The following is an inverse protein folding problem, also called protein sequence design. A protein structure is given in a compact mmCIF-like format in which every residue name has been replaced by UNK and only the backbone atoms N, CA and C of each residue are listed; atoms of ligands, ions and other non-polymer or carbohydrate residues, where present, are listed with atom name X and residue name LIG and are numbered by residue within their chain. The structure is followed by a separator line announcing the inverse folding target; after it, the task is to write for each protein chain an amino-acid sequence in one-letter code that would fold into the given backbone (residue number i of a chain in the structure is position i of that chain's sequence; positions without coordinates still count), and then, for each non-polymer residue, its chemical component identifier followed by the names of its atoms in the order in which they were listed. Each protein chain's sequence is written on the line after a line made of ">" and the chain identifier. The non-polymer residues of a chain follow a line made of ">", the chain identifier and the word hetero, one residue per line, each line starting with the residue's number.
data_IF_580835812679
#
_entry.id   IF_580835812679
#
_cell.length_a   1.000
_cell.length_b   1.000
_cell.length_c   1.000
_cell.angle_alpha   90.00
_cell.angle_beta   90.00
_cell.angle_gamma   90.00
#
_symmetry.space_group_name_H-M   'P 1'
#
loop_
_entity.id
_entity.type
_entity.pdbx_description
1 polymer ?
#
# COMPACT_ATOMS: atom_id res chain seq x y z
N UNK A 1 43.02 -22.96 -5.17
CA UNK A 1 41.83 -23.63 -5.11
C UNK A 1 40.67 -22.61 -5.89
N UNK A 2 39.98 -23.63 -6.55
CA UNK A 2 39.54 -23.15 -8.15
C UNK A 2 37.71 -22.41 -7.17
N UNK A 3 37.63 -21.38 -7.30
CA UNK A 3 36.28 -20.75 -6.57
C UNK A 3 35.08 -21.40 -7.81
N UNK A 4 34.38 -22.28 -8.30
CA UNK A 4 33.63 -22.15 -9.28
C UNK A 4 32.77 -20.96 -9.50
N UNK A 5 32.94 -20.89 -10.42
CA UNK A 5 32.17 -19.79 -11.25
C UNK A 5 30.87 -20.52 -10.98
N UNK A 6 29.63 -19.66 -10.64
CA UNK A 6 28.08 -20.14 -10.68
C UNK A 6 27.79 -19.70 -12.01
N UNK A 7 27.16 -20.90 -12.99
CA UNK A 7 26.70 -20.84 -13.84
C UNK A 7 25.37 -20.09 -13.90
N UNK A 8 25.34 -18.99 -15.40
CA UNK A 8 24.77 -17.73 -15.10
C UNK A 8 22.90 -17.92 -14.81
N UNK A 9 22.59 -19.08 -15.70
CA UNK A 9 21.12 -19.84 -15.16
C UNK A 9 21.01 -20.04 -13.58
N UNK A 10 21.90 -20.86 -12.68
CA UNK A 10 21.49 -20.95 -11.73
C UNK A 10 21.54 -19.49 -10.77
N UNK A 11 21.97 -18.62 -11.21
CA UNK A 11 22.45 -17.05 -11.12
C UNK A 11 20.94 -16.79 -10.76
N UNK A 12 20.03 -16.54 -12.19
CA UNK A 12 18.99 -16.09 -13.02
C UNK A 12 17.82 -16.58 -11.97
N UNK A 13 17.53 -18.06 -11.81
CA UNK A 13 16.89 -18.85 -11.22
C UNK A 13 16.67 -18.34 -9.74
N UNK A 14 17.66 -18.18 -9.04
CA UNK A 14 17.95 -17.86 -7.81
C UNK A 14 17.07 -16.45 -7.74
N UNK A 15 17.70 -15.72 -8.14
CA UNK A 15 17.15 -13.89 -8.48
C UNK A 15 15.25 -14.26 -8.72
N UNK A 16 14.93 -14.97 -9.46
CA UNK A 16 13.56 -15.32 -10.03
C UNK A 16 12.53 -15.13 -8.59
N UNK A 17 13.31 -16.94 -7.91
CA UNK A 17 11.99 -16.99 -6.93
C UNK A 17 12.30 -16.21 -5.58
N UNK A 18 13.81 -14.92 -5.41
CA UNK A 18 13.30 -14.33 -4.40
C UNK A 18 12.64 -12.90 -4.36
N UNK A 19 12.66 -12.70 -6.31
CA UNK A 19 12.04 -11.46 -6.17
C UNK A 19 10.51 -12.02 -6.37
N UNK A 20 9.76 -13.63 -6.66
CA UNK A 20 8.27 -13.72 -5.99
C UNK A 20 8.23 -14.10 -4.39
N UNK A 21 9.31 -14.42 -3.89
CA UNK A 21 8.92 -13.98 -2.29
C UNK A 21 8.63 -12.47 -2.16
N UNK A 22 10.01 -12.04 -2.49
CA UNK A 22 9.67 -10.44 -1.85
C UNK A 22 8.25 -9.84 -2.40
N UNK A 23 7.99 -10.02 -3.56
CA UNK A 23 6.38 -9.70 -4.37
C UNK A 23 5.54 -10.27 -3.46
N UNK A 24 5.38 -11.78 -2.86
CA UNK A 24 4.50 -12.33 -2.19
C UNK A 24 4.02 -11.64 -0.60
N UNK A 25 5.81 -11.31 -0.45
CA UNK A 25 5.51 -10.25 1.33
C UNK A 25 5.15 -9.16 1.50
N UNK A 26 5.50 -8.22 -0.16
CA UNK A 26 4.64 -6.91 -0.08
C UNK A 26 2.49 -7.42 0.05
N UNK A 27 2.47 -8.56 -1.15
CA UNK A 27 1.01 -9.00 -1.32
C UNK A 27 0.66 -9.15 -0.08
N UNK A 28 1.08 -10.31 0.61
CA UNK A 28 0.53 -10.68 2.16
C UNK A 28 0.35 -9.49 3.19
N UNK A 29 1.46 -8.53 3.20
CA UNK A 29 1.12 -7.57 4.06
C UNK A 29 0.07 -6.81 4.11
N UNK A 30 -0.25 -6.79 3.16
CA UNK A 30 -1.58 -5.28 2.96
C UNK A 30 -2.69 -6.19 2.56
N UNK A 31 -2.60 -7.03 2.38
CA UNK A 31 -3.86 -8.28 2.08
C UNK A 31 -5.04 -8.12 3.07
N UNK A 32 -4.69 -8.07 4.65
CA UNK A 32 -5.59 -7.38 5.08
C UNK A 32 -6.60 -5.80 4.82
N UNK A 33 -6.30 -5.14 4.87
CA UNK A 33 -6.04 -3.64 4.24
C UNK A 33 -7.37 -4.11 3.24
N UNK A 34 -7.14 -4.83 2.27
CA UNK A 34 -7.60 -5.05 1.12
C UNK A 34 -9.16 -6.06 0.91
N UNK A 35 -8.92 -6.77 1.60
CA UNK A 35 -9.60 -7.69 2.40
C UNK A 35 -10.90 -7.03 3.11
N UNK A 36 -10.53 -5.67 4.27
CA UNK A 36 -11.32 -5.03 4.81
C UNK A 36 -11.89 -4.22 3.68
N UNK A 37 -11.41 -3.73 2.91
CA UNK A 37 -12.52 -3.25 2.04
C UNK A 37 -13.10 -4.01 0.88
N UNK A 38 -12.63 -4.85 0.21
CA UNK A 38 -13.62 -5.67 -0.48
C UNK A 38 -14.64 -6.72 -0.20
N UNK A 39 -14.20 -7.27 1.29
CA UNK A 39 -15.12 -7.58 1.95
C UNK A 39 -16.21 -7.33 3.55
N UNK A 40 -15.56 -5.98 3.35
CA UNK A 40 -16.48 -4.89 3.92
C UNK A 40 -17.77 -5.07 4.04
N UNK A 41 -18.33 -4.54 3.09
CA UNK A 41 -19.98 -5.03 2.78
C UNK A 41 -20.76 -6.24 3.88
N UNK A 42 -19.90 -7.40 3.73
CA UNK A 42 -20.22 -8.69 4.10
C UNK A 42 -19.91 -8.69 5.82
N UNK A 43 -18.73 -8.18 5.96
CA UNK A 43 -18.32 -7.55 7.87
C UNK A 43 -19.38 -6.67 8.35
N UNK A 44 -19.40 -5.46 7.61
CA UNK A 44 -20.61 -4.51 8.17
C UNK A 44 -22.10 -5.17 8.19
N UNK A 45 -22.13 -5.92 7.38
CA UNK A 45 -23.84 -6.92 7.05
C UNK A 45 -23.94 -8.25 8.70
N UNK A 46 -23.02 -8.51 8.88
CA UNK A 46 -22.70 -9.59 9.52
C UNK A 46 -22.61 -9.27 11.25
N UNK A 47 -21.65 -8.08 11.43
CA UNK A 47 -21.07 -7.28 12.61
C UNK A 47 -22.50 -6.81 13.23
N UNK A 48 -23.00 -5.76 12.25
CA UNK A 48 -23.94 -4.79 12.45
C UNK A 48 -22.60 -3.35 12.50
N UNK A 49 -21.61 -2.94 11.77
CA UNK A 49 -20.27 -2.21 12.10
C UNK A 49 -21.18 -0.91 11.16
N UNK A 50 -20.90 0.06 12.05
CA UNK A 50 -21.23 1.26 11.78
C UNK A 50 -19.67 1.81 10.46
N UNK A 51 -19.92 2.67 9.75
CA UNK A 51 -19.40 3.03 8.34
C UNK A 51 -17.53 3.25 9.07
N UNK A 52 -17.81 4.20 10.00
CA UNK A 52 -16.80 4.75 11.09
C UNK A 52 -15.79 3.88 11.34
N UNK A 53 -16.68 2.35 12.27
CA UNK A 53 -16.02 1.22 12.53
C UNK A 53 -14.97 0.58 12.05
N UNK A 54 -15.53 0.73 10.21
CA UNK A 54 -14.75 0.01 9.45
C UNK A 54 -13.54 0.91 9.36
N UNK A 55 -13.74 2.43 9.22
CA UNK A 55 -12.07 2.61 8.81
C UNK A 55 -11.11 2.98 10.04
N UNK A 56 -11.85 2.77 11.77
CA UNK A 56 -10.85 2.46 12.17
C UNK A 56 -9.96 1.03 12.61
N UNK A 57 -10.58 0.01 11.99
CA UNK A 57 -9.72 -0.82 11.70
C UNK A 57 -8.67 -0.47 11.00
N UNK A 58 -8.63 0.03 10.02
CA UNK A 58 -7.55 0.31 9.03
C UNK A 58 -6.60 0.98 10.02
N UNK A 59 -6.97 2.09 10.86
CA UNK A 59 -6.16 3.17 11.37
C UNK A 59 -5.68 2.41 12.74
N UNK A 60 -6.47 0.94 13.04
CA UNK A 60 -5.74 0.42 14.12
C UNK A 60 -4.33 -0.35 13.15
N UNK A 61 -4.39 -0.61 12.42
CA UNK A 61 -3.50 -1.70 11.80
C UNK A 61 -2.14 -0.66 11.71
N UNK A 62 -2.75 0.84 10.45
CA UNK A 62 -1.57 1.59 9.82
C UNK A 62 -1.09 1.87 10.82
N UNK A 63 -1.57 2.54 12.11
CA UNK A 63 -1.29 3.47 13.49
C UNK A 63 -0.39 2.50 14.25
N UNK A 64 -0.39 0.86 14.05
CA UNK A 64 0.80 -0.04 14.70
C UNK A 64 2.23 0.28 13.85
N UNK A 65 1.50 -0.08 12.48
CA UNK A 65 2.96 0.07 11.64
C UNK A 65 3.96 1.34 11.61
N UNK A 66 2.97 2.78 12.01
CA UNK A 66 3.54 3.92 12.28
C UNK A 66 4.46 3.46 13.10
N UNK A 67 3.74 3.46 14.07
CA UNK A 67 4.20 3.83 15.55
C UNK A 67 5.58 3.10 15.69
N UNK A 68 6.01 1.80 15.11
CA UNK A 68 6.94 0.48 14.98
C UNK A 68 8.14 1.31 13.91
N UNK A 69 7.32 1.77 12.64
CA UNK A 69 8.41 2.27 11.30
C UNK A 69 10.22 3.25 11.96
N UNK A 70 10.18 4.04 13.39
CA UNK A 70 11.29 4.10 13.96
C UNK A 70 12.02 3.12 14.59
N UNK A 71 11.62 1.68 14.72
CA UNK A 71 12.17 0.89 15.57
C UNK A 71 12.64 -0.08 14.46
N UNK A 72 12.05 -0.45 13.40
CA UNK A 72 12.16 -1.32 12.16
C UNK A 72 13.17 -1.47 11.95
N UNK A 73 13.84 -0.42 11.00
CA UNK A 73 15.42 -0.33 10.49
C UNK A 73 16.58 -0.69 11.01
N UNK A 74 16.47 -0.62 12.51
CA UNK A 74 17.48 -0.96 13.15
C UNK A 74 17.31 -2.31 13.95
N UNK A 75 16.04 -2.47 13.80
CA UNK A 75 15.74 -4.25 14.23
C UNK A 75 16.10 -4.87 13.00
N UNK A 76 15.95 -4.84 11.99
CA UNK A 76 15.92 -5.59 10.72
C UNK A 76 17.69 -5.82 10.35
N UNK A 77 18.33 -4.50 10.78
CA UNK A 77 19.73 -4.59 10.80
C UNK A 77 20.60 -5.62 11.77
N UNK A 78 19.22 -5.57 13.09
CA UNK A 78 19.94 -6.37 13.91
C UNK A 78 19.57 -7.86 14.21
N UNK A 79 18.69 -8.54 13.84
CA UNK A 79 17.83 -9.72 13.49
C UNK A 79 18.20 -10.47 11.93
N UNK A 80 18.47 -9.52 11.07
CA UNK A 80 18.51 -9.73 9.13
C UNK A 80 17.40 -9.96 8.87
N UNK A 81 17.67 -9.96 7.75
CA UNK A 81 16.68 -9.43 6.60
C UNK A 81 16.14 -10.51 6.53
N UNK A 82 16.58 -11.90 6.58
CA UNK A 82 15.66 -13.02 6.22
C UNK A 82 15.14 -13.27 7.31
N UNK A 83 14.76 -13.31 8.91
CA UNK A 83 14.60 -13.50 9.88
C UNK A 83 13.14 -12.24 9.72
N UNK A 84 13.25 -11.09 9.86
CA UNK A 84 12.35 -10.48 9.45
C UNK A 84 11.54 -10.56 7.93
N UNK A 85 12.36 -11.20 7.10
CA UNK A 85 11.22 -11.67 5.90
C UNK A 85 10.27 -13.15 6.69
N UNK A 86 10.73 -14.04 7.21
CA UNK A 86 9.92 -14.86 7.57
C UNK A 86 9.00 -14.27 8.58
N UNK A 87 9.51 -13.28 10.15
CA UNK A 87 8.57 -12.58 11.12
C UNK A 87 7.28 -12.08 9.75
N UNK A 88 7.96 -10.98 8.80
CA UNK A 88 6.47 -10.76 7.78
C UNK A 88 5.53 -11.68 7.35
N UNK A 89 5.77 -12.68 7.25
CA UNK A 89 5.05 -13.97 6.74
C UNK A 89 4.62 -14.55 7.65
N UNK A 90 4.96 -14.52 9.12
CA UNK A 90 4.18 -15.16 10.31
C UNK A 90 3.36 -14.22 10.98
N UNK A 91 3.36 -12.93 10.71
CA UNK A 91 2.78 -12.09 11.12
C UNK A 91 1.11 -12.56 10.64
N UNK A 92 1.70 -11.91 8.88
CA UNK A 92 0.53 -11.73 7.95
C UNK A 92 -0.40 -13.65 8.09
N UNK A 93 0.55 -14.12 8.46
CA UNK A 93 -0.57 -15.53 8.33
C UNK A 93 -1.62 -15.75 10.12
N UNK A 94 -0.65 -15.30 11.02
CA UNK A 94 -1.22 -14.83 12.23
C UNK A 94 -2.24 -14.17 12.12
N UNK A 95 -2.06 -12.85 11.51
CA UNK A 95 -3.02 -11.76 11.62
C UNK A 95 -4.53 -12.22 10.63
N UNK A 96 -4.06 -12.65 9.59
CA UNK A 96 -5.42 -13.48 8.59
C UNK A 96 -6.05 -14.58 9.48
N UNK A 97 -5.26 -15.64 10.14
CA UNK A 97 -6.18 -16.70 11.25
C UNK A 97 -6.78 -16.10 12.39
N UNK A 98 -6.54 -14.64 12.68
CA UNK A 98 -6.90 -14.56 13.89
C UNK A 98 -8.48 -13.52 13.39
N UNK A 99 -7.94 -12.75 12.17
CA UNK A 99 -9.12 -12.09 10.71
C UNK A 99 -10.54 -13.04 10.57
N UNK A 100 -9.69 -14.68 10.34
CA UNK A 100 -10.58 -15.22 9.86
C UNK A 100 -11.63 -16.17 11.00
N UNK A 101 -11.19 -15.96 12.32
CA UNK A 101 -11.54 -16.06 13.30
C UNK A 101 -12.08 -15.18 15.01
N UNK A 102 -12.53 -14.30 13.79
CA UNK A 102 -12.68 -13.12 14.50
C UNK A 102 -14.22 -13.16 14.75
N UNK A 103 -14.79 -13.28 16.50
CA UNK A 103 -15.87 -13.61 16.85
C UNK A 103 -16.79 -12.01 16.88
N UNK A 104 -15.82 -10.62 16.40
CA UNK A 104 -16.65 -9.60 16.21
C UNK A 104 -15.83 -8.67 16.09
N UNK A 105 -16.20 -7.02 16.27
CA UNK A 105 -15.46 -5.72 16.13
C UNK A 105 -14.12 -5.97 16.58
N UNK A 106 -14.10 -6.42 17.96
CA UNK A 106 -12.65 -6.29 18.82
C UNK A 106 -11.80 -7.25 18.28
N UNK A 107 -12.34 -8.88 17.91
CA UNK A 107 -11.34 -9.48 17.53
C UNK A 107 -10.64 -9.25 16.12
N UNK A 108 -11.57 -8.16 15.41
CA UNK A 108 -11.11 -7.97 13.79
C UNK A 108 -9.59 -7.07 14.56
N UNK A 109 -9.94 -5.36 15.37
CA UNK A 109 -9.17 -4.74 15.69
C UNK A 109 -7.90 -5.54 16.05
N UNK A 110 -7.72 -6.40 16.84
CA UNK A 110 -6.78 -7.08 17.38
C UNK A 110 -6.10 -7.53 16.05
N UNK A 111 -6.55 -8.77 15.33
CA UNK A 111 -6.09 -9.09 14.17
C UNK A 111 -5.32 -8.31 13.43
N UNK A 112 -6.32 -7.11 12.96
CA UNK A 112 -5.57 -6.05 12.17
C UNK A 112 -4.21 -5.34 12.98
N UNK A 113 -4.52 -5.20 14.25
CA UNK A 113 -3.40 -4.23 14.71
C UNK A 113 -2.05 -5.49 14.49
N UNK A 114 -2.19 -6.53 14.86
CA UNK A 114 -1.23 -7.44 14.17
C UNK A 114 -0.51 -7.53 12.64
N UNK A 115 -1.49 -7.36 12.12
CA UNK A 115 -1.10 -7.09 10.51
C UNK A 115 -0.33 -5.76 10.77
N UNK A 116 -0.21 -4.74 11.07
CA UNK A 116 0.20 -3.73 11.55
C UNK A 116 1.71 -3.73 11.34
N UNK A 117 2.32 -4.97 12.46
CA UNK A 117 3.23 -5.27 12.69
C UNK A 117 4.47 -6.29 11.39
N UNK A 118 3.79 -6.85 11.21
CA UNK A 118 3.64 -7.50 9.42
C UNK A 118 4.36 -6.40 8.11
N UNK A 119 3.25 -5.52 8.50
CA UNK A 119 3.19 -4.59 8.06
C UNK A 119 4.67 -3.21 7.85
N UNK A 120 4.61 -3.15 8.67
CA UNK A 120 6.16 -2.24 9.13
C UNK A 120 7.16 -3.16 8.92
N UNK A 121 7.16 -4.75 9.28
CA UNK A 121 8.53 -4.82 8.94
C UNK A 121 8.56 -5.68 7.40
N UNK A 122 8.09 -5.38 6.44
CA UNK A 122 7.84 -5.91 4.94
C UNK A 122 8.65 -4.87 4.01
N UNK A 123 8.58 -3.70 4.12
CA UNK A 123 9.46 -2.68 3.41
C UNK A 123 10.81 -3.35 3.76
N UNK A 124 11.13 -2.53 5.15
CA UNK A 124 12.70 -2.97 5.45
C UNK A 124 13.35 -4.06 4.96
N UNK A 125 12.88 -5.24 5.53
CA UNK A 125 13.41 -6.34 5.01
C UNK A 125 13.20 -6.61 3.84
N UNK A 126 12.44 -6.46 3.06
CA UNK A 126 12.52 -6.78 1.88
C UNK A 126 13.49 -6.20 1.13
N UNK A 127 13.53 -4.64 1.38
CA UNK A 127 14.87 -3.63 0.89
C UNK A 127 15.95 -4.15 0.99
N UNK A 128 16.14 -4.62 1.96
CA UNK A 128 17.18 -5.01 2.99
C UNK A 128 18.05 -6.31 2.35
N UNK A 129 17.20 -7.54 1.88
CA UNK A 129 17.13 -8.46 1.05
C UNK A 129 18.11 -8.29 -0.48
N UNK A 130 16.87 -7.29 -1.29
CA UNK A 130 17.37 -6.68 -2.76
C UNK A 130 19.36 -6.03 -2.73
N UNK A 131 19.34 -5.08 -1.89
CA UNK A 131 20.32 -4.47 -1.30
C UNK A 131 21.61 -5.26 -1.23
N UNK A 132 21.58 -6.83 -0.67
CA UNK A 132 21.98 -7.50 -0.45
C UNK A 132 22.77 -8.92 -1.36
N UNK A 133 21.63 -9.14 -1.48
CA UNK A 133 21.61 -10.39 -2.46
C UNK A 133 21.23 -10.61 -4.15
N UNK A 134 21.16 -9.10 -4.26
CA UNK A 134 20.28 -8.67 -5.54
C UNK A 134 21.31 -8.05 -6.49
N UNK A 135 22.23 -8.36 -7.43
CA UNK A 135 23.53 -7.47 -8.35
C UNK A 135 22.36 -6.35 -9.03
N UNK A 136 23.26 -5.36 -8.54
CA UNK A 136 23.26 -3.89 -8.92
C UNK A 136 22.48 -3.40 -10.25
N UNK A 137 22.82 -4.32 -11.27
CA UNK A 137 22.23 -4.00 -12.43
C UNK A 137 20.54 -4.59 -12.38
N UNK A 138 20.37 -4.87 -12.25
CA UNK A 138 19.08 -5.33 -11.61
C UNK A 138 17.98 -5.36 -10.19
N UNK A 139 18.77 -4.49 -9.21
CA UNK A 139 18.11 -4.21 -8.17
C UNK A 139 16.71 -3.17 -8.65
N UNK A 140 16.40 -2.44 -9.06
CA UNK A 140 15.53 -1.42 -9.87
C UNK A 140 14.40 -2.53 -10.28
N UNK A 141 14.77 -3.46 -10.96
CA UNK A 141 13.78 -3.81 -12.09
C UNK A 141 13.01 -4.79 -10.69
N UNK A 142 13.84 -5.43 -9.58
CA UNK A 142 13.64 -6.60 -8.72
C UNK A 142 12.76 -5.18 -7.67
N UNK A 143 13.05 -4.14 -7.43
CA UNK A 143 12.25 -3.22 -6.75
C UNK A 143 10.87 -2.89 -6.80
N UNK A 144 11.27 -2.90 -8.24
CA UNK A 144 9.78 -2.63 -8.77
C UNK A 144 8.50 -4.16 -8.77
N UNK A 145 9.25 -5.19 -9.14
CA UNK A 145 8.16 -5.81 -9.47
C UNK A 145 7.63 -6.36 -7.51
N UNK A 146 8.81 -6.29 -7.23
CA UNK A 146 8.62 -6.30 -5.39
C UNK A 146 7.37 -5.24 -5.09
N UNK A 147 7.60 -3.83 -5.65
CA UNK A 147 6.61 -3.06 -5.25
C UNK A 147 5.18 -3.16 -5.41
N UNK A 148 5.17 -4.20 -6.77
CA UNK A 148 4.15 -4.56 -7.69
C UNK A 148 2.85 -5.29 -6.66
N UNK A 149 3.61 -6.35 -5.66
CA UNK A 149 2.88 -7.03 -5.00
C UNK A 149 1.80 -5.92 -4.15
N UNK A 150 1.94 -5.06 -4.09
CA UNK A 150 0.82 -5.03 -3.48
C UNK A 150 -0.38 -4.41 -3.91
N UNK A 151 -0.27 -4.26 -5.14
CA UNK A 151 -1.62 -4.12 -5.96
C UNK A 151 -1.78 -5.67 -6.65
N UNK A 152 -1.07 -6.68 -6.42
CA UNK A 152 -1.41 -8.16 -6.24
C UNK A 152 -2.04 -8.49 -5.38
N UNK A 153 -2.03 -8.11 -3.96
CA UNK A 153 -2.72 -8.20 -2.97
C UNK A 153 -4.24 -7.32 -3.05
N UNK A 154 -4.48 -6.00 -3.71
CA UNK A 154 -5.76 -5.75 -4.13
C UNK A 154 -6.66 -6.98 -5.41
N UNK A 155 -6.11 -7.01 -5.89
CA UNK A 155 -6.71 -7.77 -6.85
C UNK A 155 -7.18 -9.57 -6.58
N UNK A 156 -6.14 -9.90 -5.65
CA UNK A 156 -6.45 -11.20 -5.11
C UNK A 156 -7.35 -10.99 -3.79
N UNK A 157 -7.60 -10.45 -3.11
CA UNK A 157 -8.53 -9.32 -2.43
C UNK A 157 -10.20 -9.01 -3.00
N UNK A 158 -9.94 -8.76 -3.87
CA UNK A 158 -11.38 -8.13 -4.92
C UNK A 158 -11.80 -9.02 -6.04
N UNK A 159 -11.31 -10.35 -6.43
CA UNK A 159 -11.25 -10.97 -6.94
C UNK A 159 -11.05 -12.55 -6.88
N UNK A 160 -10.52 -13.56 -6.48
CA UNK A 160 -10.15 -14.54 -6.40
C UNK A 160 -10.68 -15.13 -5.23
N UNK A 161 -10.44 -14.09 -3.80
CA UNK A 161 -10.87 -14.81 -2.60
C UNK A 161 -12.47 -13.98 -2.46
N UNK A 162 -12.56 -13.02 -2.88
CA UNK A 162 -14.23 -12.27 -2.94
C UNK A 162 -15.11 -13.57 -3.73
N UNK A 163 -14.36 -14.31 -4.97
CA UNK A 163 -15.06 -15.23 -5.52
C UNK A 163 -15.49 -16.85 -4.20
N UNK A 164 -14.10 -16.86 -3.45
CA UNK A 164 -14.35 -18.18 -2.40
C UNK A 164 -15.59 -17.67 -1.34
N UNK A 165 -15.26 -16.16 -1.27
CA UNK A 165 -15.98 -15.37 -0.57
C UNK A 165 -17.73 -15.70 -0.40
N UNK A 166 -18.25 -15.92 -2.17
CA UNK A 166 -19.05 -15.79 -2.44
C UNK A 166 -19.38 -17.13 -2.88
N UNK A 167 -18.60 -18.02 -2.98
CA UNK A 167 -19.06 -19.69 -2.62
C UNK A 167 -18.79 -20.17 -1.29
N UNK A 168 -18.77 -20.05 -0.41
CA UNK A 168 -18.51 -20.74 0.72
C UNK A 168 -19.01 -19.68 1.75
N UNK A 169 -17.58 -18.58 1.93
CA UNK A 169 -18.09 -17.47 3.08
C UNK A 169 -16.72 -16.63 2.96
N UNK A 170 -17.16 -15.25 3.89
CA UNK A 170 -15.93 -14.67 3.89
C UNK A 170 -15.05 -15.36 4.60
N UNK A 171 -14.79 -15.40 6.16
CA UNK A 171 -14.03 -16.21 6.63
C UNK A 171 -13.17 -17.16 6.20
N UNK A 172 -14.17 -18.08 4.98
CA UNK A 172 -13.12 -19.28 4.41
C UNK A 172 -12.09 -18.47 3.75
N UNK A 173 -12.85 -17.61 2.43
CA UNK A 173 -11.39 -16.29 1.91
C UNK A 173 -10.77 -15.97 2.79
N UNK A 174 -10.73 -15.73 3.93
CA UNK A 174 -9.72 -15.13 5.17
C UNK A 174 -9.03 -16.39 5.32
N UNK A 175 -9.48 -17.52 5.54
CA UNK A 175 -8.55 -18.36 6.04
C UNK A 175 -7.58 -19.18 4.71
N UNK A 176 -8.48 -19.23 3.63
CA UNK A 176 -7.41 -19.66 2.74
C UNK A 176 -6.40 -18.33 2.34
N UNK A 177 -6.01 -17.28 2.30
CA UNK A 177 -5.17 -16.53 2.72
C UNK A 177 -4.23 -16.79 3.68
N UNK A 178 -4.41 -16.96 4.66
CA UNK A 178 -3.99 -17.37 5.97
C UNK A 178 -2.82 -18.72 5.33
N UNK A 179 -3.40 -19.62 5.04
CA UNK A 179 -2.77 -20.67 4.65
C UNK A 179 -1.69 -20.35 3.61
N UNK A 180 -1.83 -19.44 2.61
CA UNK A 180 -1.14 -19.01 1.69
C UNK A 180 0.68 -18.56 2.07
N UNK A 181 -0.26 -17.32 3.43
CA UNK A 181 0.85 -16.92 4.05
C UNK A 181 1.61 -18.16 4.83
N UNK A 182 0.88 -18.96 5.66
CA UNK A 182 1.32 -20.02 6.15
C UNK A 182 2.61 -20.59 5.27
N UNK A 183 2.35 -20.84 4.05
CA UNK A 183 3.30 -21.80 3.02
C UNK A 183 4.37 -20.98 2.74
N UNK A 184 4.24 -19.38 2.89
CA UNK A 184 4.89 -18.91 2.80
C UNK A 184 6.30 -18.39 3.28
N UNK A 185 5.53 -18.12 4.85
CA UNK A 185 6.73 -18.87 5.85
C UNK A 185 7.66 -20.12 5.57
N UNK A 186 6.96 -20.93 5.16
CA UNK A 186 8.17 -22.13 4.47
C UNK A 186 8.99 -22.07 3.48
N UNK A 187 8.46 -20.99 2.51
CA UNK A 187 9.64 -21.03 1.31
C UNK A 187 10.41 -19.58 1.87
N UNK A 188 10.09 -18.90 2.84
CA UNK A 188 11.10 -18.14 3.03
C UNK A 188 12.22 -18.55 3.85
N UNK A 189 12.29 -19.87 4.88
CA UNK A 189 13.16 -20.73 5.36
C UNK A 189 13.85 -21.10 3.83
N UNK A 190 13.60 -21.54 3.15
CA UNK A 190 14.70 -21.74 1.83
C UNK A 190 15.33 -20.74 1.84
N UNK A 191 15.27 -19.05 1.74
CA UNK A 191 16.13 -17.95 1.85
C UNK A 191 17.43 -18.28 2.51
N UNK A 192 18.74 -18.14 2.17
CA UNK A 192 20.52 -18.38 2.93
C UNK A 192 20.08 -17.58 3.97
N UNK A 193 20.62 -18.05 5.31
CA UNK A 193 21.06 -16.89 6.33
C UNK A 193 21.72 -16.10 5.50
N UNK A 194 21.51 -14.63 6.63
CA UNK A 194 22.53 -13.53 6.52
C UNK A 194 23.45 -13.91 7.51
N UNK A 195 24.65 -13.49 6.94
CA UNK A 195 25.77 -13.08 7.14
C UNK A 195 25.87 -12.58 8.91
N UNK A 196 26.29 -12.90 9.81
CA UNK A 196 26.32 -12.06 11.12
C UNK A 196 25.93 -10.27 11.20
N UNK A 197 24.53 -9.95 11.60
CA UNK A 197 24.63 -8.55 11.77
C UNK A 197 25.23 -7.26 12.11
N UNK A 198 25.15 -6.72 11.54
CA UNK A 198 26.14 -5.04 11.92
C UNK A 198 25.51 -4.74 13.20
N UNK A 199 26.30 -3.74 14.03
CA UNK A 199 26.07 -3.25 15.05
C UNK A 199 24.40 -2.71 15.03
N UNK A 200 23.44 -2.45 15.93
CA UNK A 200 22.76 -1.87 15.94
C UNK A 200 23.26 -0.18 15.64
N UNK A 201 22.12 -0.12 14.60
CA UNK A 201 22.34 1.79 14.13
C UNK A 201 21.64 2.53 14.88
N UNK A 202 22.06 3.93 15.31
CA UNK A 202 21.65 4.75 16.52
C UNK A 202 19.85 5.36 16.05
N UNK A 203 18.89 5.14 16.47
CA UNK A 203 17.64 5.21 16.23
C UNK A 203 17.66 6.90 15.56
N UNK A 204 17.88 7.23 14.87
CA UNK A 204 17.21 8.42 13.66
C UNK A 204 15.61 8.86 13.71
N UNK A 205 15.46 9.61 14.30
CA UNK A 205 13.96 10.11 14.20
C UNK A 205 14.23 11.44 13.35
N UNK A 206 13.60 10.99 11.81
CA UNK A 206 13.81 12.21 11.05
C UNK A 206 13.27 12.97 11.10
N UNK A 207 13.05 14.23 10.82
CA UNK A 207 11.90 15.77 10.54
C UNK A 207 11.66 16.05 9.75
N UNK A 208 10.82 15.97 8.91
CA UNK A 208 10.06 16.91 7.92
C UNK A 208 11.07 18.30 7.70
N UNK A 209 11.85 18.75 6.98
CA UNK A 209 12.61 19.79 6.51
C UNK A 209 12.24 19.90 4.75
N UNK A 210 12.71 20.93 4.50
CA UNK A 210 12.86 21.16 3.10
C UNK A 210 11.99 20.56 2.18
N UNK A 211 12.61 20.06 0.81
CA UNK A 211 11.99 19.12 -0.19
C UNK A 211 10.68 18.22 0.31
N UNK A 212 11.85 17.39 1.16
CA UNK A 212 11.05 16.23 2.08
C UNK A 212 10.29 16.33 2.69
N UNK A 213 10.00 17.97 3.77
CA UNK A 213 8.91 18.12 4.22
C UNK A 213 7.17 18.69 3.06
N UNK A 214 7.95 19.34 2.21
CA UNK A 214 6.39 19.30 1.43
C UNK A 214 6.07 17.71 0.34
N UNK A 215 6.87 16.75 0.34
CA UNK A 215 6.64 15.93 -0.47
C UNK A 215 5.75 14.81 0.34
N UNK A 216 6.26 14.94 1.58
CA UNK A 216 5.82 14.32 2.87
C UNK A 216 4.20 15.01 3.20
N UNK A 217 3.84 16.56 3.29
CA UNK A 217 2.73 16.72 3.52
C UNK A 217 1.75 16.39 2.20
N UNK A 218 2.26 16.13 0.89
CA UNK A 218 1.87 15.80 -0.15
C UNK A 218 0.98 14.19 -0.19
N UNK A 219 1.88 13.44 0.68
CA UNK A 219 2.03 11.75 0.71
C UNK A 219 0.89 11.80 2.07
N UNK A 220 0.71 12.57 2.71
CA UNK A 220 -0.59 12.89 3.77
C UNK A 220 -1.78 12.92 3.49
N UNK A 221 -1.75 13.62 1.98
CA UNK A 221 -3.30 14.00 1.23
C UNK A 221 -3.27 13.05 0.50
N UNK A 222 -2.41 12.19 -0.26
CA UNK A 222 -2.83 11.04 -1.29
C UNK A 222 -2.90 10.08 -0.46
N UNK A 223 -2.53 9.58 0.31
CA UNK A 223 -2.30 8.73 1.45
C UNK A 223 -3.79 8.55 1.90
N UNK A 224 -4.44 9.90 2.36
CA UNK A 224 -5.44 9.96 2.97
C UNK A 224 -7.16 9.85 2.04
N UNK A 225 -6.54 9.79 0.37
CA UNK A 225 -7.62 9.57 -0.28
C UNK A 225 -7.34 8.31 -0.74
N UNK A 226 -6.39 7.51 -0.82
CA UNK A 226 -6.42 6.37 -1.50
C UNK A 226 -6.51 5.49 -0.25
N UNK A 227 -6.52 5.55 0.84
CA UNK A 227 -7.06 4.62 2.04
C UNK A 227 -8.33 4.65 1.97
N UNK A 228 -8.99 6.08 1.80
CA UNK A 228 -10.15 6.01 2.17
C UNK A 228 -11.02 5.38 0.58
N UNK A 229 -10.82 5.01 -0.31
CA UNK A 229 -11.25 4.24 -1.67
C UNK A 229 -10.94 3.03 -0.99
N UNK A 230 -9.89 2.41 -1.09
CA UNK A 230 -9.24 1.03 -0.71
C UNK A 230 -10.33 0.45 0.40
N UNK A 231 -10.92 1.18 1.20
CA UNK A 231 -11.36 0.67 2.12
C UNK A 231 -13.21 0.49 1.87
N UNK A 232 -13.56 2.05 1.05
CA UNK A 232 -14.84 1.90 1.18
C UNK A 232 -15.18 2.00 -0.08
N UNK A 233 -14.58 1.79 -1.35
CA UNK A 233 -15.09 1.63 -2.68
C UNK A 233 -16.16 0.23 -2.85
N UNK A 234 -16.27 -0.84 -2.24
CA UNK A 234 -16.77 -2.01 -2.43
C UNK A 234 -18.36 -1.47 -1.07
N UNK A 235 -17.94 -1.00 -0.23
CA UNK A 235 -19.20 -0.87 0.32
C UNK A 235 -20.12 0.17 0.28
N UNK A 236 -19.33 1.25 -0.64
CA UNK A 236 -20.25 2.38 -1.08
C UNK A 236 -20.90 1.80 -2.30
N UNK A 237 -19.96 0.90 -3.40
CA UNK A 237 -21.22 0.48 -4.53
C UNK A 237 -22.32 -0.65 -3.70
N UNK A 238 -21.84 -1.73 -3.12
CA UNK A 238 -23.10 -2.35 -2.57
C UNK A 238 -24.03 -1.56 -1.87
N UNK A 239 -23.94 -0.43 -0.59
CA UNK A 239 -24.81 0.31 -0.05
C UNK A 239 -25.42 1.39 -0.59
N UNK A 240 -24.64 2.40 -1.34
CA UNK A 240 -25.58 3.82 -2.41
C UNK A 240 -26.24 3.08 -3.82
N UNK A 241 -25.05 1.97 -4.64
CA UNK A 241 -25.33 1.59 -6.11
C UNK A 241 -26.17 0.51 -6.53
N UNK A 242 -26.59 0.12 -5.09
CA UNK A 242 -27.18 -1.39 -5.24
C UNK A 242 -26.33 -2.47 -6.53
N UNK A 243 -24.78 -2.44 -5.95
CA UNK A 243 -24.66 -3.14 -6.81
C UNK A 243 -24.16 -5.08 -5.94
N UNK A 244 -24.10 -5.67 -6.27
CA UNK A 244 -23.62 -7.75 -6.00
C UNK A 244 -22.40 -7.43 -5.54
N UNK A 245 -22.52 -8.62 -4.34
CA UNK A 245 -21.38 -8.43 -3.13
C UNK A 245 -20.17 -8.93 -4.46
N UNK A 246 -19.85 -9.42 -5.60
CA UNK A 246 -18.97 -10.14 -6.50
C UNK A 246 -18.70 -8.67 -7.34
N UNK A 247 -19.72 -7.93 -7.58
CA UNK A 247 -19.17 -7.04 -8.56
C UNK A 247 -18.40 -5.44 -7.12
N UNK A 248 -18.81 -5.56 -6.46
CA UNK A 248 -18.30 -4.19 -5.07
C UNK A 248 -17.11 -5.11 -5.32
N UNK A 249 -16.64 -6.15 -4.97
CA UNK A 249 -15.39 -7.07 -4.38
C UNK A 249 -14.44 -6.34 -5.64
N UNK A 250 -14.86 -6.71 -6.99
CA UNK A 250 -14.25 -6.41 -8.23
C UNK A 250 -13.71 -5.02 -8.55
N UNK A 251 -14.06 -4.09 -7.78
CA UNK A 251 -14.28 -2.40 -8.03
C UNK A 251 -12.12 -2.63 -7.33
N UNK A 252 -12.06 -3.07 -6.11
CA UNK A 252 -10.85 -3.28 -5.73
C UNK A 252 -9.76 -3.95 -6.69
N UNK A 253 -10.13 -5.30 -7.46
CA UNK A 253 -9.19 -5.75 -8.16
C UNK A 253 -9.41 -5.14 -9.21
N UNK A 254 -10.19 -4.06 -9.83
CA UNK A 254 -9.90 -3.12 -10.89
C UNK A 254 -8.74 -1.95 -10.58
N UNK A 255 -9.21 -1.29 -9.18
CA UNK A 255 -8.02 -1.05 -8.56
C UNK A 255 -6.54 -1.37 -8.40
N UNK A 256 -6.47 -2.58 -8.14
CA UNK A 256 -5.33 -3.42 -8.24
C UNK A 256 -4.57 -3.53 -9.55
N UNK A 257 -5.68 -3.67 -10.79
CA UNK A 257 -5.03 -4.11 -12.16
C UNK A 257 -4.52 -2.63 -12.83
N UNK A 258 -5.19 -1.79 -12.33
CA UNK A 258 -5.13 -0.40 -12.83
C UNK A 258 -3.85 0.38 -12.36
N UNK A 259 -3.27 -0.37 -11.00
CA UNK A 259 -2.48 0.45 -10.15
C UNK A 259 -1.04 0.12 -10.77
N UNK A 260 -1.00 -1.33 -11.08
CA UNK A 260 0.15 -2.39 -11.63
C UNK A 260 0.24 -1.62 -13.18
N UNK A 261 -0.95 -1.55 -14.15
CA UNK A 261 -0.25 -1.00 -15.58
C UNK A 261 -0.16 1.30 -15.23
N UNK A 262 -0.77 1.36 -14.29
CA UNK A 262 -0.27 2.93 -14.43
C UNK A 262 1.14 2.96 -13.91
N UNK A 263 1.43 2.04 -13.01
CA UNK A 263 3.00 2.39 -12.32
C UNK A 263 3.98 1.97 -13.62
N UNK A 264 3.73 0.91 -14.54
CA UNK A 264 4.32 0.67 -15.75
C UNK A 264 4.47 2.09 -16.79
N UNK A 265 3.12 2.39 -16.95
CA UNK A 265 3.28 3.33 -17.95
C UNK A 265 3.79 4.66 -17.18
N UNK A 266 3.91 5.18 -16.36
CA UNK A 266 4.05 6.56 -15.61
C UNK A 266 5.55 6.25 -15.74
N UNK A 267 5.98 4.83 -14.52
CA UNK A 267 7.16 5.09 -14.84
C UNK A 267 8.40 4.67 -16.22
N UNK A 268 7.97 3.87 -17.45
CA UNK A 268 8.63 4.71 -18.25
C UNK A 268 8.54 5.81 -19.07
N UNK A 269 7.25 6.83 -18.71
CA UNK A 269 7.11 7.98 -19.33
C UNK A 269 7.88 8.93 -18.67
N UNK A 270 8.11 8.72 -17.05
CA UNK A 270 8.64 9.79 -15.95
C UNK A 270 10.18 9.68 -16.48
N UNK A 271 10.78 8.63 -16.98
CA UNK A 271 12.21 7.99 -17.29
C UNK A 271 12.51 9.18 -18.58
N UNK A 272 11.50 9.51 -19.15
CA UNK A 272 11.98 10.61 -20.62
C UNK A 272 11.63 12.50 -20.03
N UNK A 273 11.15 12.34 -18.59
CA UNK A 273 10.74 14.11 -18.46
C UNK A 273 12.47 14.48 -17.84
N UNK A 274 12.63 16.11 -18.00
CA UNK A 274 13.84 16.34 -16.61
C UNK A 274 13.96 16.32 -15.25
N UNK A 275 12.97 15.27 -14.83
CA UNK A 275 12.44 15.23 -13.54
C UNK A 275 10.90 14.94 -13.61
N UNK A 276 11.13 14.00 -12.75
CA UNK A 276 9.64 12.79 -12.31
C UNK A 276 8.91 13.44 -11.52
N UNK A 277 9.20 14.69 -11.02
CA UNK A 277 8.30 15.79 -10.04
C UNK A 277 7.23 16.60 -11.05
N UNK A 278 7.36 16.56 -11.97
CA UNK A 278 6.30 16.75 -13.21
C UNK A 278 4.85 16.66 -13.44
N UNK A 279 4.86 15.19 -12.99
CA UNK A 279 3.98 14.29 -13.12
C UNK A 279 3.16 14.09 -11.53
N UNK A 280 3.47 14.58 -10.43
CA UNK A 280 3.06 14.59 -9.30
C UNK A 280 1.47 15.37 -9.17
N UNK A 281 1.46 16.66 -9.83
CA UNK A 281 0.49 17.73 -9.61
C UNK A 281 -0.67 17.35 -10.75
N UNK A 282 -0.54 16.66 -11.65
CA UNK A 282 -1.42 15.97 -13.26
C UNK A 282 -2.26 14.98 -12.29
N UNK A 283 -0.87 14.08 -11.56
CA UNK A 283 -1.71 12.66 -11.62
C UNK A 283 -2.42 12.74 -9.99
N UNK A 284 -2.22 13.93 -9.34
CA UNK A 284 -3.24 13.66 -8.01
C UNK A 284 -4.38 14.63 -8.29
N UNK A 285 -4.62 15.46 -9.66
CA UNK A 285 -5.60 16.15 -10.28
C UNK A 285 -6.40 14.78 -11.00
N UNK A 286 -5.80 14.14 -11.67
CA UNK A 286 -6.22 13.17 -12.89
C UNK A 286 -6.80 11.93 -11.26
N UNK A 287 -6.81 12.01 -10.21
CA UNK A 287 -7.01 11.12 -9.15
C UNK A 287 -8.37 12.01 -8.77
N UNK A 288 -8.07 13.01 -8.63
CA UNK A 288 -9.34 14.15 -8.02
C UNK A 288 -10.66 14.09 -8.75
N UNK A 289 -10.31 13.71 -9.87
CA UNK A 289 -11.45 13.64 -11.13
C UNK A 289 -11.89 12.31 -11.36
N UNK A 290 -11.18 11.58 -11.38
CA UNK A 290 -11.32 10.01 -11.08
C UNK A 290 -12.25 9.65 -9.75
N UNK A 291 -11.69 10.44 -8.41
CA UNK A 291 -12.83 10.58 -6.96
C UNK A 291 -13.96 11.11 -6.98
N UNK A 292 -14.25 11.91 -8.34
CA UNK A 292 -15.53 12.79 -8.32
C UNK A 292 -16.01 11.84 -9.56
N UNK A 293 -15.59 10.69 -9.89
CA UNK A 293 -16.34 9.95 -11.24
C UNK A 293 -16.64 8.42 -10.42
N UNK A 294 -15.99 8.41 -9.04
CA UNK A 294 -16.52 6.89 -8.09
C UNK A 294 -17.80 8.10 -7.64
N UNK A 295 -17.88 9.30 -7.07
CA UNK A 295 -19.70 9.74 -6.58
C UNK A 295 -20.28 9.93 -7.99
N UNK A 296 -20.01 10.02 -8.80
CA UNK A 296 -20.78 9.90 -9.80
C UNK A 296 -21.78 8.67 -10.06
N UNK A 297 -20.98 7.82 -9.47
CA UNK A 297 -21.78 6.20 -10.06
C UNK A 297 -22.97 6.26 -9.33
N UNK A 298 -23.71 7.45 -8.23
CA UNK A 298 -24.94 7.76 -8.21
C UNK A 298 -25.98 7.96 -9.42
N UNK A 299 -25.74 8.48 -10.64
CA UNK A 299 -26.22 9.41 -11.95
C UNK A 299 -25.99 7.36 -13.33
N UNK A 300 -24.70 7.30 -12.50
CA UNK A 300 -25.02 6.25 -13.86
C UNK A 300 -23.49 5.07 -12.98
N UNK A 301 -24.03 3.79 -12.65
CA UNK A 301 -22.99 2.95 -12.23
C UNK A 301 -21.96 2.52 -12.27
N UNK A 302 -22.02 2.78 -14.06
CA UNK A 302 -20.84 2.77 -14.95
C UNK A 302 -19.45 3.38 -14.43
N UNK A 303 -19.74 4.63 -13.85
CA UNK A 303 -19.08 5.89 -13.35
C UNK A 303 -18.00 5.32 -12.15
N UNK A 304 -18.44 4.72 -11.30
CA UNK A 304 -17.51 4.12 -10.36
C UNK A 304 -16.41 3.38 -10.80
N UNK A 305 -16.69 2.56 -12.03
CA UNK A 305 -15.56 1.64 -12.97
C UNK A 305 -14.73 2.32 -13.39
N UNK A 306 -15.13 3.62 -14.02
CA UNK A 306 -14.08 4.33 -14.41
C UNK A 306 -13.32 5.13 -13.33
N UNK A 307 -14.01 5.39 -12.07
CA UNK A 307 -13.15 6.19 -11.40
C UNK A 307 -12.61 5.40 -10.50
N UNK A 308 -12.43 3.93 -10.64
CA UNK A 308 -11.96 3.02 -10.08
C UNK A 308 -10.40 2.65 -10.81
N UNK A 309 -10.69 2.59 -11.87
CA UNK A 309 -9.68 2.85 -13.39
C UNK A 309 -8.46 3.88 -12.81
N UNK A 310 -9.50 5.04 -12.73
CA UNK A 310 -8.59 6.34 -12.92
C UNK A 310 -7.80 6.12 -11.90
N UNK A 311 -8.36 5.65 -10.31
CA UNK A 311 -7.71 5.90 -8.98
C UNK A 311 -6.26 5.15 -9.25
N UNK A 312 -6.42 4.09 -9.53
CA UNK A 312 -5.51 2.93 -9.97
C UNK A 312 -4.60 3.35 -10.98
N UNK A 313 -4.54 4.37 -12.03
CA UNK A 313 -3.89 4.67 -12.80
C UNK A 313 -3.40 6.36 -12.49
N UNK A 314 -3.88 7.13 -11.97
CA UNK A 314 -3.28 8.26 -10.99
C UNK A 314 -2.99 7.66 -9.89
N UNK A 315 -3.73 7.85 -8.89
CA UNK A 315 -3.21 8.19 -7.23
C UNK A 315 -2.31 7.00 -6.95
N UNK A 316 -2.44 5.64 -6.90
CA UNK A 316 -1.75 4.59 -6.68
C UNK A 316 -0.17 4.64 -7.11
N UNK A 317 -0.38 4.85 -8.78
CA UNK A 317 1.40 5.95 -9.42
C UNK A 317 1.73 7.07 -8.73
N UNK A 318 0.48 7.75 -8.61
CA UNK A 318 1.50 9.02 -7.67
C UNK A 318 2.38 9.40 -7.17
N UNK A 319 2.39 8.01 -6.15
CA UNK A 319 2.66 7.44 -5.20
C UNK A 319 4.15 6.95 -5.51
N UNK A 320 3.95 5.93 -6.17
CA UNK A 320 5.36 5.53 -7.02
C UNK A 320 6.68 6.81 -7.50
N UNK A 321 5.84 7.42 -8.10
CA UNK A 321 6.37 8.54 -8.76
C UNK A 321 6.86 9.62 -7.44
N UNK A 322 6.27 9.87 -5.97
CA UNK A 322 6.85 10.51 -5.23
C UNK A 322 7.90 9.88 -5.00
N UNK A 323 8.35 8.88 -4.67
CA UNK A 323 9.18 7.71 -3.89
C UNK A 323 10.78 8.16 -5.50
N UNK A 324 10.57 7.94 -6.83
CA UNK A 324 11.30 8.28 -7.65
C UNK A 324 11.26 10.13 -7.44
N UNK A 325 10.98 10.94 -7.45
CA UNK A 325 11.30 12.37 -7.12
C UNK A 325 12.23 12.34 -6.00
N UNK A 326 12.00 11.35 -4.51
CA UNK A 326 12.58 11.78 -3.55
C UNK A 326 14.00 11.54 -4.35
N UNK A 327 14.35 10.47 -4.68
CA UNK A 327 15.65 9.89 -5.01
C UNK A 327 16.35 10.58 -5.98
N UNK A 328 15.67 11.48 -6.76
CA UNK A 328 15.92 12.61 -7.85
C UNK A 328 16.62 13.48 -7.15
N UNK A 329 15.85 13.87 -6.25
CA UNK A 329 15.90 15.18 -5.96
C UNK A 329 17.02 15.44 -4.89
N UNK A 330 17.20 14.18 -3.88
CA UNK A 330 17.70 14.19 -2.57
C UNK A 330 19.05 13.99 -2.53
N UNK A 331 19.81 14.49 -1.69
CA UNK A 331 21.07 13.99 -1.68
C UNK A 331 21.62 12.57 -1.19
N UNK A 332 22.57 12.16 -1.59
CA UNK A 332 22.47 10.54 -2.39
C UNK A 332 22.83 9.69 -0.28
N UNK A 333 23.45 10.65 0.07
CA UNK A 333 23.72 10.73 1.82
C UNK A 333 22.06 10.94 2.27
N UNK A 334 21.23 11.60 2.06
CA UNK A 334 19.96 11.93 2.84
C UNK A 334 18.68 11.21 1.81
N UNK A 335 18.84 10.18 1.12
CA UNK A 335 17.81 9.55 0.23
C UNK A 335 16.93 8.77 1.15
N UNK A 336 18.02 7.85 2.26
CA UNK A 336 16.67 7.17 3.02
C UNK A 336 16.34 7.51 3.92
N UNK A 337 16.48 8.91 4.79
CA UNK A 337 15.96 9.55 5.23
C UNK A 337 14.97 10.18 5.00
N UNK A 338 15.00 11.04 3.90
CA UNK A 338 14.17 11.69 3.45
C UNK A 338 12.89 11.07 2.53
N UNK A 339 12.71 9.72 2.21
CA UNK A 339 12.15 8.17 2.03
C UNK A 339 11.17 8.22 2.99
N UNK A 340 11.78 7.74 4.03
CA UNK A 340 11.33 7.57 5.45
C UNK A 340 9.99 8.71 6.00
N UNK A 341 10.46 9.61 5.71
CA UNK A 341 9.87 11.26 5.58
C UNK A 341 8.52 10.94 4.91
N UNK A 342 8.58 10.85 3.74
CA UNK A 342 7.81 10.55 2.84
C UNK A 342 6.71 9.52 2.97
N UNK A 343 7.37 8.24 2.92
CA UNK A 343 6.63 6.88 3.79
C UNK A 343 5.86 7.02 5.10
N UNK A 344 6.41 7.82 5.93
CA UNK A 344 5.44 8.54 7.40
C UNK A 344 4.09 8.87 6.92
N UNK A 345 4.72 9.87 6.26
CA UNK A 345 3.39 10.91 5.58
C UNK A 345 2.12 10.15 5.23
N UNK A 346 2.52 9.16 3.84
CA UNK A 346 1.68 8.33 3.25
C UNK A 346 1.25 7.21 4.34
N UNK A 347 1.68 6.64 5.50
CA UNK A 347 0.81 5.49 6.12
C UNK A 347 0.21 7.09 7.36
N UNK A 348 0.51 8.56 7.73
CA UNK A 348 -0.51 9.17 8.58
C UNK A 348 -1.95 9.28 7.85
N UNK A 349 -1.76 9.33 6.56
CA UNK A 349 -2.92 9.88 5.61
C UNK A 349 -3.92 8.22 5.81
N UNK A 350 -3.28 7.15 5.86
CA UNK A 350 -4.11 5.83 5.79
C UNK A 350 -4.46 5.72 7.48
N UNK A 351 -4.18 6.48 8.40
CA UNK A 351 -4.81 6.01 9.76
C UNK A 351 -5.43 7.37 9.46
N UNK A 352 -6.00 8.65 8.74
CA UNK A 352 -6.83 9.83 8.88
C UNK A 352 -7.73 9.08 7.73
N UNK A 353 -7.48 9.02 6.79
CA UNK A 353 -8.46 9.64 5.44
C UNK A 353 -9.65 8.32 6.08
N UNK A 354 -9.79 7.12 6.30
CA UNK A 354 -10.77 6.17 6.47
C UNK A 354 -11.28 6.38 7.41
N UNK A 355 -11.41 6.77 9.02
CA UNK A 355 -11.97 6.69 9.90
C UNK A 355 -12.79 8.66 9.72
N UNK A 356 -11.88 9.56 8.67
CA UNK A 356 -12.93 10.64 8.56
C UNK A 356 -13.80 10.45 7.81
N UNK A 357 -13.33 9.66 6.81
CA UNK A 357 -14.40 9.07 5.50
C UNK A 357 -15.76 8.37 6.25
N UNK A 358 -15.08 7.52 7.10
CA UNK A 358 -16.35 7.04 7.80
C UNK A 358 -17.38 7.67 8.36
N UNK A 359 -16.23 8.84 9.32
CA UNK A 359 -17.34 9.66 10.21
C UNK A 359 -18.17 10.59 9.57
N UNK A 360 -17.98 11.00 8.42
CA UNK A 360 -18.58 11.65 7.41
C UNK A 360 -20.05 10.73 6.94
N UNK A 361 -19.63 9.79 6.69
CA UNK A 361 -20.63 9.02 6.51
C UNK A 361 -21.43 9.03 6.83
N UNK A 362 -21.54 8.22 8.31
CA UNK A 362 -22.23 8.58 9.78
C UNK A 362 -22.93 9.25 10.05
N UNK A 363 -22.28 10.67 9.93
CA UNK A 363 -23.02 11.90 9.89
C UNK A 363 -23.66 12.27 8.88
N UNK A 364 -23.62 11.94 8.06
CA UNK A 364 -24.63 12.12 7.09
C UNK A 364 -26.01 11.04 6.57
N UNK A 365 -26.51 10.37 7.88
CA UNK A 365 -27.26 9.46 7.95
C UNK A 365 -26.65 8.18 6.92
N UNK A 366 -25.90 7.69 6.42
CA UNK A 366 -25.32 6.85 5.41
C UNK A 366 -25.57 7.35 4.13
N UNK A 367 -24.76 8.47 3.94
CA UNK A 367 -24.85 9.12 2.43
C UNK A 367 -23.40 9.26 2.42
N UNK A 368 -22.96 9.07 1.08
CA UNK A 368 -21.43 8.97 0.48
C UNK A 368 -20.98 10.25 0.09
N UNK A 369 -21.74 11.43 0.25
CA UNK A 369 -21.73 12.60 -1.12
C UNK A 369 -20.54 13.49 -0.41
N UNK A 370 -20.47 13.84 0.99
CA UNK A 370 -19.52 14.67 1.92
C UNK A 370 -17.97 13.92 1.13
N UNK A 371 -18.33 12.57 2.37
CA UNK A 371 -17.13 11.86 2.27
C UNK A 371 -16.29 11.62 0.85
N UNK A 372 -17.16 11.62 -0.29
CA UNK A 372 -16.07 11.37 -1.66
C UNK A 372 -15.80 12.83 -1.97
N UNK A 373 -16.37 13.49 -1.50
CA UNK A 373 -15.93 15.41 -1.76
C UNK A 373 -15.10 15.72 -1.20
N UNK A 374 -14.49 15.18 -0.04
CA UNK A 374 -13.44 15.31 1.10
C UNK A 374 -12.06 14.51 0.12
N UNK A 375 -12.79 13.20 0.26
CA UNK A 375 -11.67 12.26 -0.70
C UNK A 375 -11.01 13.52 -2.57
N UNK A 376 -11.41 13.61 -3.14
CA UNK A 376 -11.66 14.61 -3.97
C UNK A 376 -10.73 15.91 -3.88
N UNK A 377 -11.48 16.51 -2.57
CA UNK A 377 -10.29 17.91 -2.29
C UNK A 377 -9.47 17.11 -1.70
N UNK A 378 -8.89 16.52 -1.58
CA UNK A 378 -7.58 16.08 -0.72
C UNK A 378 -6.70 15.70 -1.69
N UNK A 379 -6.95 14.98 -2.86
CA UNK A 379 -5.79 14.93 -3.99
C UNK A 379 -6.09 16.18 -5.08
N UNK A 380 -6.97 17.20 -4.83
CA UNK A 380 -6.98 18.68 -5.52
C UNK A 380 -5.70 19.13 -4.57
N UNK A 381 -5.71 19.44 -2.92
CA UNK A 381 -4.60 19.93 -2.17
C UNK A 381 -3.36 19.35 -2.67
N UNK A 382 -3.50 17.89 -2.59
CA UNK A 382 -1.97 17.10 -3.22
C UNK A 382 -1.48 17.64 -4.73
N UNK A 383 -2.16 18.25 -5.38
CA UNK A 383 -1.79 18.50 -6.59
C UNK A 383 -1.21 20.07 -6.64
N UNK A 384 -2.47 20.89 -6.16
CA UNK A 384 -1.80 21.77 -5.39
C UNK A 384 -0.41 21.98 -4.45
N UNK A 385 -0.61 21.25 -3.75
CA UNK A 385 1.26 21.39 -2.96
C UNK A 385 2.00 20.94 -4.12
N UNK A 386 2.13 20.24 -4.71
CA UNK A 386 3.02 19.53 -6.18
C UNK A 386 3.43 20.74 -7.04
N UNK A 387 2.00 21.53 -7.13
CA UNK A 387 2.68 22.66 -7.94
C UNK A 387 3.12 23.82 -7.73
N UNK A 388 2.79 23.91 -6.31
CA UNK A 388 3.17 25.19 -5.86
C UNK A 388 4.71 24.95 -5.24
N UNK A 389 5.08 24.25 -5.12
CA UNK A 389 6.44 23.42 -4.56
C UNK A 389 7.33 23.82 -5.68
N UNK A 390 6.94 22.77 -6.95
CA UNK A 390 7.56 23.22 -8.36
C UNK A 390 8.05 24.44 -8.81
N UNK A 391 6.93 25.35 -8.30
CA UNK A 391 6.83 26.56 -9.02
C UNK A 391 8.28 27.48 -8.03
N UNK A 392 7.99 27.12 -6.75
CA UNK A 392 9.19 27.61 -5.76
C UNK A 392 10.55 26.99 -6.11
N UNK A 393 10.56 25.39 -6.60
CA UNK A 393 12.21 25.07 -6.60
C UNK A 393 12.48 26.11 -8.21
N UNK A 394 11.40 26.45 -9.24
CA UNK A 394 12.20 26.89 -10.40
C UNK A 394 12.24 28.40 -10.23
N UNK A 395 12.12 28.99 -8.88
CA UNK A 395 12.18 30.28 -8.89
C UNK A 395 13.13 30.54 -8.04
N UNK A 396 13.89 29.29 -7.28
CA UNK A 396 15.08 29.22 -6.20
C UNK A 396 16.37 28.82 -7.27
N UNK A 397 16.27 28.32 -8.52
CA UNK A 397 17.39 28.22 -9.52
C UNK A 397 17.43 29.14 -10.92
N UNK A 398 16.23 29.53 -11.02
CA UNK A 398 16.23 31.37 -11.60
C UNK A 398 17.23 32.21 -10.44
N UNK A 399 17.96 32.28 -9.70
CA UNK A 399 18.45 33.36 -8.42
C UNK A 399 19.61 32.99 -8.35
#
# INVERSE_FOLDING_TARGET
>A
MSARAKTPAVTAIRSSVLTVLLTTAMALSMLPLFLLGALGPRMVGEFGLATGQLGLLVAAGFGVAAVLSPVVGPMVAALGARRCLIGTFALSALALALFAAAPGYEGLVAAIAVSGLGQALANPATNQLIATRVPAAVRGAVAGWKQSGVQVGAFLAGLPLAAIAGAVNWRAAVATAAAIAALAVAAALTVAKDPQPPRLPPLVVARPHGDAGWMCGYSVLLGTGISAINTYIALYAAKQLGASPGAASALVAVLGIAGIAGRVVWARWSSRLPTPAILLGPLAFGAAVAALGILAGTWWSGWVWLGALGIGCCAVSANAVSMMTVIATAAPEHVGRDSAVVSAGFFAGFVIGPPVFGALVDASDGRYGAAWTLVSGAFLAAAAVAWWWRARTLQTRAR
#
